data_IF_107488811733
#
_entry.id   IF_107488811733
#
_cell.length_a   1.000
_cell.length_b   1.000
_cell.length_c   1.000
_cell.angle_alpha   90.00
_cell.angle_beta   90.00
_cell.angle_gamma   90.00
#
_symmetry.space_group_name_H-M   'P 1'
#
loop_
_entity.id
_entity.type
_entity.pdbx_description
1 polymer ?
#
# COMPACT_ATOMS: atom_id res chain seq x y z
N UNK A 1 -31.47 8.56 11.14
CA UNK A 1 -30.38 8.41 10.16
C UNK A 1 -30.73 7.28 10.04
N UNK A 2 -31.44 6.79 8.81
CA UNK A 2 -30.93 6.02 8.24
C UNK A 2 -29.85 5.19 7.97
N UNK A 3 -28.86 4.29 8.86
CA UNK A 3 -28.09 3.23 8.56
C UNK A 3 -27.71 2.94 6.98
N UNK A 4 -26.61 3.52 6.05
CA UNK A 4 -26.66 3.57 5.05
C UNK A 4 -26.84 1.61 4.45
N UNK A 5 -27.44 1.47 3.81
CA UNK A 5 -28.35 -0.05 3.27
C UNK A 5 -27.21 -0.59 2.54
N UNK A 6 -26.42 -1.91 2.93
CA UNK A 6 -25.61 -1.80 1.67
C UNK A 6 -25.95 -2.57 0.51
N UNK A 7 -27.19 -2.39 0.05
CA UNK A 7 -27.57 -2.69 -0.93
C UNK A 7 -28.33 -1.81 -2.09
N UNK A 8 -27.90 -0.26 -2.04
CA UNK A 8 -28.41 0.49 -2.69
C UNK A 8 -26.91 1.49 -3.11
N UNK A 9 -27.19 1.53 -4.14
CA UNK A 9 -26.13 2.72 -4.92
C UNK A 9 -25.47 4.01 -4.06
N UNK A 10 -24.56 4.39 -3.67
CA UNK A 10 -24.60 5.53 -3.23
C UNK A 10 -23.92 6.26 -4.28
N UNK A 11 -24.14 7.59 -4.07
CA UNK A 11 -22.81 8.88 -4.99
C UNK A 11 -21.84 9.18 -3.76
N UNK A 12 -20.91 9.52 -4.33
CA UNK A 12 -19.39 10.30 -3.49
C UNK A 12 -19.66 11.08 -2.37
N UNK A 13 -20.75 11.88 -2.47
CA UNK A 13 -21.01 13.03 -1.88
C UNK A 13 -22.08 12.17 -0.54
N UNK A 14 -22.60 11.47 -0.52
CA UNK A 14 -23.28 10.46 0.66
C UNK A 14 -22.04 9.49 0.84
N UNK A 15 -21.08 9.29 0.40
CA UNK A 15 -19.65 8.31 1.16
C UNK A 15 -19.41 9.33 1.72
N UNK A 16 -18.58 10.20 1.03
CA UNK A 16 -18.40 11.17 2.21
C UNK A 16 -18.86 11.70 3.29
N UNK A 17 -19.99 12.10 3.31
CA UNK A 17 -20.59 12.20 4.92
C UNK A 17 -21.23 11.37 5.10
N UNK A 18 -21.04 9.90 4.40
CA UNK A 18 -21.04 8.90 5.74
C UNK A 18 -19.68 8.39 6.45
N UNK A 19 -19.26 8.93 5.91
CA UNK A 19 -17.57 8.58 6.58
C UNK A 19 -16.96 9.87 7.65
N UNK A 20 -17.49 10.68 7.40
CA UNK A 20 -17.34 12.31 8.33
C UNK A 20 -17.98 11.88 9.34
N UNK A 21 -19.58 11.58 9.27
CA UNK A 21 -20.59 11.18 10.51
C UNK A 21 -20.47 9.67 11.31
N UNK A 22 -19.36 8.50 11.01
CA UNK A 22 -18.89 8.11 11.83
C UNK A 22 -18.21 8.16 12.28
N UNK A 23 -17.26 9.64 12.54
CA UNK A 23 -16.70 10.05 13.94
C UNK A 23 -17.46 10.34 15.11
N UNK A 24 -17.10 10.75 15.79
CA UNK A 24 -18.34 11.41 17.07
C UNK A 24 -17.17 12.72 17.36
N UNK A 25 -17.65 13.64 18.37
CA UNK A 25 -16.74 14.89 18.45
C UNK A 25 -15.34 14.30 19.17
N UNK A 26 -15.62 13.47 20.11
CA UNK A 26 -14.09 12.84 20.84
C UNK A 26 -13.43 11.67 20.09
N UNK A 27 -13.57 11.72 18.58
CA UNK A 27 -12.65 10.58 17.72
C UNK A 27 -12.61 9.36 17.66
N UNK A 28 -13.87 8.94 18.29
CA UNK A 28 -14.30 7.75 18.48
C UNK A 28 -14.90 7.20 17.22
N UNK A 29 -14.51 6.10 15.83
CA UNK A 29 -14.82 5.49 15.27
C UNK A 29 -15.62 4.73 15.20
N UNK A 30 -16.94 4.73 14.86
CA UNK A 30 -18.09 3.83 15.04
C UNK A 30 -18.46 2.66 13.75
N UNK A 31 -17.92 2.89 12.50
CA UNK A 31 -17.90 2.22 10.94
C UNK A 31 -16.71 2.19 10.98
N UNK A 32 -16.06 1.54 11.23
CA UNK A 32 -14.17 1.17 10.64
C UNK A 32 -14.08 0.97 9.25
N UNK A 33 -14.94 -0.14 8.95
CA UNK A 33 -15.41 -0.69 7.63
C UNK A 33 -15.66 0.18 6.70
N UNK A 34 -16.47 0.85 6.76
CA UNK A 34 -17.02 1.75 6.11
C UNK A 34 -16.24 2.68 5.53
N UNK A 35 -15.42 3.61 7.10
CA UNK A 35 -14.23 4.61 6.28
C UNK A 35 -13.26 4.21 5.79
N UNK A 36 -12.78 2.52 6.47
CA UNK A 36 -11.33 2.25 6.00
C UNK A 36 -11.71 1.94 4.50
N UNK A 37 -12.85 0.40 4.00
CA UNK A 37 -12.96 0.89 2.54
C UNK A 37 -13.16 1.98 1.26
N UNK A 38 -13.82 2.90 2.23
CA UNK A 38 -13.66 3.83 1.35
C UNK A 38 -12.68 5.20 1.26
N UNK A 39 -11.35 5.45 2.41
CA UNK A 39 -10.49 5.23 2.16
C UNK A 39 -9.51 4.88 1.17
N UNK A 40 -9.81 3.31 1.15
CA UNK A 40 -8.70 2.58 0.28
C UNK A 40 -8.95 2.58 -1.11
N UNK A 41 -10.41 2.61 -1.56
CA UNK A 41 -11.21 2.45 -2.84
C UNK A 41 -11.31 3.97 -3.24
N UNK A 42 -11.47 4.95 -2.80
CA UNK A 42 -12.00 6.40 -3.47
C UNK A 42 -10.95 6.69 -5.10
N UNK A 43 -9.32 6.03 -4.95
CA UNK A 43 -9.40 6.66 -6.23
C UNK A 43 -9.69 5.81 -7.49
N UNK A 44 -10.25 4.72 -7.30
CA UNK A 44 -11.01 4.52 -8.32
C UNK A 44 -12.44 5.44 -8.78
N UNK A 45 -13.05 6.01 -8.35
CA UNK A 45 -13.95 7.00 -9.03
C UNK A 45 -13.84 8.42 -8.35
N UNK A 46 -12.78 8.72 -7.91
CA UNK A 46 -12.43 9.98 -6.89
C UNK A 46 -11.04 10.44 -6.40
N UNK A 47 -10.33 11.00 -7.14
CA UNK A 47 -9.02 11.55 -7.05
C UNK A 47 -8.37 11.42 -5.28
N UNK A 48 -7.57 11.43 -4.98
CA UNK A 48 -7.37 11.66 -3.35
C UNK A 48 -7.54 13.33 -2.84
N UNK A 49 -6.61 14.35 -3.94
CA UNK A 49 -6.43 15.54 -4.14
C UNK A 49 -7.84 16.25 -3.76
N UNK A 50 -8.94 15.36 -4.87
CA UNK A 50 -10.43 16.22 -4.85
C UNK A 50 -11.32 15.80 -3.77
N UNK A 51 -10.89 14.47 -3.01
CA UNK A 51 -11.88 14.51 -1.69
C UNK A 51 -11.04 15.39 -0.67
N UNK A 52 -9.46 15.45 -1.14
CA UNK A 52 -9.44 16.43 0.18
C UNK A 52 -9.61 17.53 -0.07
N UNK A 53 -10.00 18.39 -1.51
CA UNK A 53 -10.91 19.64 -1.53
C UNK A 53 -12.29 19.13 -1.32
N UNK A 54 -13.42 18.56 -1.21
CA UNK A 54 -14.91 18.47 -0.65
C UNK A 54 -14.60 18.18 0.70
N UNK A 55 -13.56 17.33 1.34
CA UNK A 55 -13.69 17.46 2.77
C UNK A 55 -13.35 19.06 3.06
N UNK A 56 -12.62 19.63 2.51
CA UNK A 56 -12.22 21.18 2.43
C UNK A 56 -13.18 22.29 2.25
N UNK A 57 -14.29 21.88 1.10
CA UNK A 57 -15.52 22.67 1.22
C UNK A 57 -16.47 22.18 2.08
N UNK A 58 -16.44 21.11 2.52
CA UNK A 58 -17.71 20.73 3.88
C UNK A 58 -17.22 21.34 5.43
N UNK A 59 -15.96 21.66 5.35
CA UNK A 59 -15.57 22.13 6.21
C UNK A 59 -15.66 23.67 6.32
N UNK A 60 -16.19 24.29 5.30
CA UNK A 60 -16.46 26.01 5.06
C UNK A 60 -17.61 26.36 4.72
N UNK A 61 -18.81 25.27 4.81
CA UNK A 61 -20.23 25.45 4.22
C UNK A 61 -20.46 26.23 5.49
N UNK A 62 -21.77 26.94 5.19
CA UNK A 62 -22.32 28.39 6.40
C UNK A 62 -22.63 27.06 7.27
N UNK A 63 -23.74 25.87 7.13
CA UNK A 63 -24.30 25.05 7.70
C UNK A 63 -23.15 23.91 8.64
N UNK A 64 -22.09 24.46 8.29
CA UNK A 64 -21.20 23.13 9.01
C UNK A 64 -20.73 23.50 10.27
N UNK A 65 -21.44 23.00 11.56
CA UNK A 65 -21.53 22.79 12.90
C UNK A 65 -20.46 22.15 12.84
N UNK A 66 -19.82 23.21 14.61
CA UNK A 66 -18.57 22.88 14.98
C UNK A 66 -18.43 21.30 15.45
N UNK A 67 -19.42 20.45 15.40
CA UNK A 67 -19.52 18.91 15.34
C UNK A 67 -18.64 18.14 13.93
N UNK A 68 -19.55 18.99 12.88
CA UNK A 68 -19.49 18.23 11.49
C UNK A 68 -17.64 18.96 11.42
N UNK A 69 -16.93 19.62 11.58
CA UNK A 69 -15.65 20.21 11.70
C UNK A 69 -14.62 19.21 12.42
N UNK A 70 -15.28 19.37 13.87
CA UNK A 70 -14.46 18.33 14.43
C UNK A 70 -14.29 16.95 13.93
N UNK A 71 -15.71 16.22 13.60
CA UNK A 71 -15.49 15.11 12.44
C UNK A 71 -14.71 14.80 11.07
N UNK A 72 -14.63 15.75 10.53
CA UNK A 72 -13.74 15.95 9.68
C UNK A 72 -11.99 15.64 10.04
N UNK A 73 -12.08 16.92 10.58
CA UNK A 73 -10.44 16.41 11.28
C UNK A 73 -9.73 15.16 11.97
N UNK A 74 -11.06 14.60 12.83
CA UNK A 74 -10.78 12.88 13.09
C UNK A 74 -10.66 12.37 11.57
N UNK A 75 -11.69 12.45 10.45
CA UNK A 75 -11.59 11.54 9.82
C UNK A 75 -9.64 12.13 8.81
N UNK A 76 -9.50 13.00 8.42
CA UNK A 76 -8.76 13.36 8.06
C UNK A 76 -7.10 12.49 8.91
N UNK A 77 -7.29 12.75 10.20
CA UNK A 77 -6.25 12.73 10.86
C UNK A 77 -5.99 10.86 11.04
N UNK A 78 -7.49 10.29 10.82
CA UNK A 78 -7.46 8.63 10.50
C UNK A 78 -6.91 8.14 9.17
N UNK A 79 -7.23 9.31 7.87
CA UNK A 79 -6.93 8.85 6.83
C UNK A 79 -5.02 8.92 6.94
N UNK A 80 -4.30 10.15 7.63
CA UNK A 80 -2.90 10.48 7.44
C UNK A 80 -2.05 9.20 8.34
N UNK A 81 -3.32 8.85 9.37
CA UNK A 81 -2.37 7.33 10.38
C UNK A 81 -2.53 6.05 9.73
N UNK A 82 -3.81 6.10 8.77
CA UNK A 82 -3.84 4.69 8.19
C UNK A 82 -3.18 4.49 6.60
N UNK A 83 -3.20 5.45 6.31
CA UNK A 83 -2.59 5.79 4.72
C UNK A 83 -1.51 7.25 4.11
N UNK A 84 -0.56 7.15 5.71
CA UNK A 84 0.43 7.63 5.15
C UNK A 84 1.59 8.01 3.60
N UNK A 85 1.51 6.85 3.05
CA UNK A 85 1.98 7.14 1.98
C UNK A 85 1.36 7.61 1.05
N UNK A 86 0.12 7.38 0.73
CA UNK A 86 -0.82 8.65 0.12
C UNK A 86 -0.54 10.08 -0.08
N UNK A 87 0.06 10.40 1.05
CA UNK A 87 0.42 11.77 1.65
C UNK A 87 1.74 12.04 1.02
N UNK A 88 2.82 11.59 1.56
CA UNK A 88 4.34 11.73 1.31
C UNK A 88 4.17 11.86 -0.37
N UNK A 89 3.73 10.48 -1.18
CA UNK A 89 3.85 10.26 -2.86
C UNK A 89 2.40 11.48 -3.36
N UNK A 90 2.29 11.91 -2.91
CA UNK A 90 1.40 12.79 -3.53
C UNK A 90 0.81 14.59 -2.80
N UNK A 91 2.34 14.97 -3.76
CA UNK A 91 2.11 16.40 -3.32
C UNK A 91 1.23 17.66 -2.77
N UNK A 92 0.45 17.09 -4.16
CA UNK A 92 -1.06 18.02 -4.38
C UNK A 92 -2.60 17.46 -3.57
N UNK A 93 -2.32 15.67 -3.08
CA UNK A 93 -3.32 15.89 -1.93
C UNK A 93 -2.53 16.71 -0.15
N UNK A 94 -1.25 16.28 0.04
CA UNK A 94 -0.83 17.27 0.80
C UNK A 94 -0.72 18.59 1.20
N UNK A 95 -1.16 19.31 0.03
CA UNK A 95 -0.74 21.02 -0.19
C UNK A 95 -2.70 21.17 0.78
N UNK A 96 -3.71 20.62 -0.17
CA UNK A 96 -4.83 20.57 0.19
C UNK A 96 -4.93 20.31 1.46
N UNK A 97 -4.51 19.17 2.24
CA UNK A 97 -4.54 19.12 3.32
C UNK A 97 -3.71 20.02 4.21
N UNK A 98 -2.85 20.91 4.28
CA UNK A 98 -2.01 21.60 4.57
C UNK A 98 -2.74 22.91 4.49
N UNK A 99 -3.75 23.06 3.27
CA UNK A 99 -4.66 24.43 3.73
C UNK A 99 -5.51 24.27 4.56
N UNK A 100 -6.24 23.03 4.38
CA UNK A 100 -7.01 22.60 5.78
C UNK A 100 -6.70 23.39 7.32
N UNK A 101 -5.55 22.45 7.31
CA UNK A 101 -4.83 23.17 8.38
C UNK A 101 -4.56 24.45 8.88
N UNK A 102 -4.02 24.88 8.08
CA UNK A 102 -3.98 26.64 8.03
C UNK A 102 -5.55 27.74 8.13
N UNK A 103 -6.05 27.03 7.48
CA UNK A 103 -7.49 27.14 7.74
C UNK A 103 -8.05 27.12 9.24
N UNK A 104 -7.70 26.25 9.44
CA UNK A 104 -8.10 26.04 11.29
C UNK A 104 -7.14 27.17 11.85
N UNK A 105 -6.04 27.34 11.83
CA UNK A 105 -5.11 28.44 12.46
C UNK A 105 -5.65 29.46 12.23
N UNK A 106 -5.92 29.98 10.96
CA UNK A 106 -6.67 31.66 11.05
C UNK A 106 -7.87 31.74 11.28
N UNK A 107 -8.87 30.51 11.34
CA UNK A 107 -10.01 31.05 12.02
C UNK A 107 -10.28 30.92 14.16
N UNK A 108 -8.27 30.19 14.47
CA UNK A 108 -8.43 30.43 15.77
C UNK A 108 -8.50 28.79 16.44
N UNK A 109 -8.84 28.20 15.61
CA UNK A 109 -9.35 26.67 16.25
C UNK A 109 -8.05 25.60 16.22
N UNK A 110 -6.77 26.00 17.07
CA UNK A 110 -5.68 25.68 17.02
C UNK A 110 -5.72 24.13 17.90
N UNK A 111 -6.85 23.83 18.41
CA UNK A 111 -6.96 22.61 19.28
C UNK A 111 -6.91 21.28 18.02
N UNK A 112 -8.07 21.60 17.11
CA UNK A 112 -8.19 20.93 15.47
C UNK A 112 -7.13 21.04 14.51
N UNK A 113 -6.18 22.32 14.24
CA UNK A 113 -4.90 22.07 13.67
C UNK A 113 -4.35 21.14 14.49
N UNK A 114 -3.85 21.10 15.47
CA UNK A 114 -3.07 20.16 15.77
C UNK A 114 -3.87 18.33 15.44
N UNK A 115 -4.73 18.00 15.22
CA UNK A 115 -4.83 17.03 15.23
C UNK A 115 -4.43 16.55 13.44
N UNK A 116 -4.14 17.70 12.89
CA UNK A 116 -3.84 17.00 11.22
C UNK A 116 -2.32 17.62 11.52
N UNK A 117 -1.51 16.90 11.62
CA UNK A 117 -0.54 16.25 11.68
C UNK A 117 0.48 15.51 9.86
N UNK A 118 0.47 16.49 9.23
CA UNK A 118 1.56 15.91 7.60
C UNK A 118 2.37 16.35 7.53
N UNK A 119 3.37 16.74 8.92
CA UNK A 119 4.66 17.11 8.82
C UNK A 119 5.56 16.46 8.99
N UNK A 120 5.05 15.66 10.17
CA UNK A 120 5.25 14.35 10.92
C UNK A 120 5.49 13.36 9.94
N UNK A 121 4.73 12.46 8.71
CA UNK A 121 4.41 11.64 8.21
C UNK A 121 6.59 11.24 7.21
N UNK A 122 6.45 9.96 7.85
CA UNK A 122 7.96 10.03 7.20
C UNK A 122 7.87 9.62 5.82
N UNK A 123 9.10 10.03 5.16
CA UNK A 123 9.38 9.63 3.80
C UNK A 123 9.00 7.61 3.43
N UNK A 124 8.45 7.24 2.20
CA UNK A 124 8.12 6.09 2.05
C UNK A 124 8.47 6.60 0.25
N UNK A 125 9.03 7.52 -0.39
CA UNK A 125 9.91 7.29 -1.41
C UNK A 125 11.05 6.40 -1.00
N UNK A 126 11.79 6.89 -0.04
CA UNK A 126 13.31 6.24 0.23
C UNK A 126 12.92 4.37 0.47
N UNK A 127 11.58 3.87 1.09
CA UNK A 127 11.44 2.59 1.28
C UNK A 127 10.67 1.88 0.23
N UNK A 128 10.27 2.84 -0.94
CA UNK A 128 10.28 2.23 -1.97
C UNK A 128 11.22 2.70 -3.31
N UNK A 129 12.98 3.30 -2.86
CA UNK A 129 13.51 2.85 -3.42
C UNK A 129 14.12 2.28 -4.02
N UNK A 130 14.21 1.87 -5.39
CA UNK A 130 14.84 1.12 -6.27
C UNK A 130 16.15 1.18 -6.26
N UNK A 131 16.45 0.25 -5.16
CA UNK A 131 18.55 -0.24 -5.48
C UNK A 131 18.72 -0.07 -6.97
N UNK A 132 19.47 0.74 -6.98
CA UNK A 132 20.12 0.74 -8.37
C UNK A 132 20.57 -0.47 -9.02
N UNK A 133 20.97 -1.16 -10.05
CA UNK A 133 20.98 -2.06 -10.77
C UNK A 133 22.30 -2.38 -10.28
N UNK A 134 22.51 -3.54 -9.30
CA UNK A 134 24.29 -3.97 -9.21
C UNK A 134 24.64 -4.89 -10.44
N UNK A 135 25.61 -3.21 -11.00
CA UNK A 135 26.18 -3.85 -12.32
C UNK A 135 27.00 -4.97 -11.67
N UNK A 136 27.42 -5.62 -12.80
CA UNK A 136 28.44 -7.19 -12.97
C UNK A 136 29.06 -7.24 -11.59
N UNK A 137 28.39 -7.57 -10.13
CA UNK A 137 29.39 -8.41 -9.18
C UNK A 137 29.43 -9.88 -10.22
N UNK A 138 30.63 -9.93 -10.86
CA UNK A 138 31.08 -11.42 -11.66
C UNK A 138 31.24 -12.05 -10.54
N UNK A 139 30.08 -13.20 -10.51
CA UNK A 139 30.35 -14.91 -9.60
C UNK A 139 30.66 -14.56 -8.39
N UNK A 140 28.83 -15.19 -7.53
CA UNK A 140 29.10 -15.61 -6.93
C UNK A 140 28.27 -17.11 -7.35
N UNK A 141 29.30 -18.26 -7.56
CA UNK A 141 28.73 -19.69 -7.80
C UNK A 141 28.93 -19.88 -5.80
N UNK A 142 27.44 -19.52 -5.23
CA UNK A 142 27.04 -20.22 -4.16
C UNK A 142 26.83 -21.52 -4.93
N UNK A 143 27.45 -22.84 -4.59
CA UNK A 143 27.29 -24.02 -4.61
C UNK A 143 25.57 -24.60 -4.10
N UNK A 144 24.90 -24.55 -5.02
CA UNK A 144 23.76 -24.48 -5.29
C UNK A 144 22.99 -26.33 -4.23
N UNK A 145 24.45 -26.85 -4.97
CA UNK A 145 24.33 -27.88 -4.71
C UNK A 145 24.49 -28.68 -3.19
N UNK A 146 24.91 -27.69 -2.32
CA UNK A 146 25.15 -27.55 -0.48
C UNK A 146 24.13 -26.82 0.02
N UNK A 147 23.07 -26.19 -0.68
CA UNK A 147 22.11 -25.46 0.14
C UNK A 147 21.07 -26.33 0.50
N UNK A 148 20.57 -27.01 1.24
CA UNK A 148 19.20 -27.23 1.64
C UNK A 148 17.85 -26.58 1.16
N UNK A 149 16.90 -27.13 0.82
CA UNK A 149 15.55 -27.23 -0.13
C UNK A 149 15.13 -26.59 1.18
N UNK A 150 15.06 -26.00 2.36
CA UNK A 150 14.73 -25.54 3.26
C UNK A 150 14.90 -23.73 3.39
N UNK A 151 16.26 -23.94 3.34
CA UNK A 151 17.04 -22.61 3.63
C UNK A 151 17.13 -21.60 2.45
N UNK A 152 17.26 -22.39 1.11
CA UNK A 152 16.62 -21.93 -0.29
C UNK A 152 15.04 -21.55 -0.55
N UNK A 153 14.13 -21.91 0.02
CA UNK A 153 13.24 -21.88 0.34
C UNK A 153 12.40 -20.57 1.20
N UNK A 154 13.24 -20.12 2.26
CA UNK A 154 13.30 -19.24 2.74
C UNK A 154 13.67 -17.59 2.35
N UNK A 155 14.87 -18.08 1.83
CA UNK A 155 15.50 -17.00 0.90
C UNK A 155 14.43 -16.52 -0.29
N UNK A 156 14.28 -17.49 -0.95
CA UNK A 156 13.11 -17.20 -2.06
C UNK A 156 11.95 -16.19 -1.13
N UNK A 157 11.35 -17.12 -0.25
CA UNK A 157 10.03 -16.29 0.20
C UNK A 157 10.81 -15.03 1.00
N UNK A 158 11.80 -14.63 1.55
CA UNK A 158 12.35 -13.23 2.14
C UNK A 158 12.11 -12.41 0.50
N UNK A 159 13.09 -12.91 -0.38
CA UNK A 159 13.38 -12.07 -1.50
C UNK A 159 11.83 -11.78 -1.86
N UNK A 160 11.31 -12.08 -2.64
CA UNK A 160 9.46 -11.90 -2.83
C UNK A 160 9.04 -11.38 -1.77
N UNK A 161 8.52 -11.49 -0.22
CA UNK A 161 8.27 -10.85 0.91
C UNK A 161 8.82 -8.88 0.44
N UNK A 162 10.05 -8.95 0.73
CA UNK A 162 10.48 -7.86 0.82
C UNK A 162 10.57 -6.97 -0.15
N UNK A 163 10.26 -7.74 -1.37
CA UNK A 163 9.86 -6.92 -2.99
C UNK A 163 8.34 -6.95 -2.70
N UNK A 164 7.29 -7.40 -2.20
CA UNK A 164 5.68 -7.40 -2.28
C UNK A 164 5.53 -6.40 -1.11
N UNK A 165 6.18 -5.99 -0.31
CA UNK A 165 6.26 -5.13 0.73
C UNK A 165 5.92 -3.56 0.20
N UNK A 166 6.71 -3.59 -0.51
CA UNK A 166 6.88 -2.11 -1.61
C UNK A 166 5.55 -1.74 -2.29
N UNK A 167 5.27 -2.67 -3.16
CA UNK A 167 3.86 -2.28 -3.92
C UNK A 167 2.90 -1.86 -2.76
N UNK A 168 2.19 -0.85 -3.02
CA UNK A 168 0.92 0.38 -2.66
C UNK A 168 0.06 -0.14 -3.77
N UNK A 169 -1.54 0.16 -2.99
CA UNK A 169 -2.59 0.18 -3.69
C UNK A 169 -2.81 0.99 -5.03
N UNK A 170 -2.28 2.39 -4.87
CA UNK A 170 -1.56 3.04 -6.37
C UNK A 170 -1.22 2.47 -7.25
N UNK A 171 -0.24 1.15 -7.04
CA UNK A 171 0.46 0.05 -7.83
C UNK A 171 -0.27 -0.86 -8.66
N UNK A 172 -1.74 -1.50 -7.26
CA UNK A 172 -2.40 -2.01 -8.09
C UNK A 172 -3.52 -1.61 -9.06
N UNK A 173 -4.07 -0.35 -8.09
CA UNK A 173 -4.94 0.73 -9.81
C UNK A 173 -4.36 0.80 -10.74
N UNK A 174 -2.90 1.07 -10.84
CA UNK A 174 -2.73 1.81 -11.97
C UNK A 174 -2.56 0.57 -13.08
N UNK A 175 -1.78 -0.79 -12.62
CA UNK A 175 -1.88 -1.99 -13.42
C UNK A 175 -3.32 -2.24 -13.86
N UNK A 176 -4.65 -2.00 -12.91
CA UNK A 176 -5.68 -2.83 -13.53
C UNK A 176 -6.70 -1.79 -14.20
N UNK A 177 -5.95 -0.75 -14.33
CA UNK A 177 -6.60 0.41 -14.97
C UNK A 177 -6.14 0.27 -16.70
N UNK A 178 -5.10 0.04 -16.25
CA UNK A 178 -3.87 -0.10 -17.98
C UNK A 178 -4.12 -1.52 -18.55
N UNK A 179 -4.32 -2.53 -17.50
CA UNK A 179 -4.33 -4.00 -17.99
C UNK A 179 -2.63 -4.97 -17.84
N UNK A 180 -1.59 -3.72 -17.86
CA UNK A 180 -0.20 -4.07 -17.64
C UNK A 180 0.55 -3.26 -17.28
N UNK A 181 1.68 -3.08 -16.80
CA UNK A 181 2.92 -2.08 -15.99
C UNK A 181 3.11 -0.93 -17.36
N UNK A 182 2.57 0.04 -16.42
CA UNK A 182 2.30 1.63 -17.17
C UNK A 182 2.96 2.63 -15.83
N UNK A 183 4.22 3.05 -16.49
CA UNK A 183 4.78 3.59 -15.45
C UNK A 183 5.14 3.19 -13.60
N UNK A 184 4.87 2.30 -13.87
CA UNK A 184 4.99 1.21 -12.41
C UNK A 184 6.14 0.60 -12.22
N UNK A 185 7.30 0.94 -12.05
CA UNK A 185 8.23 0.37 -11.19
C UNK A 185 8.43 -0.58 -10.46
N UNK A 186 8.25 -0.32 -9.39
CA UNK A 186 7.46 -0.67 -8.27
C UNK A 186 7.22 -2.54 -8.38
N UNK A 187 6.16 -2.26 -9.50
CA UNK A 187 5.51 -3.78 -9.61
C UNK A 187 5.96 -4.27 -10.65
N UNK A 188 6.84 -3.82 -11.60
CA UNK A 188 7.78 -4.14 -12.85
C UNK A 188 8.45 -4.98 -12.15
N UNK A 189 9.42 -4.63 -11.24
CA UNK A 189 10.61 -5.02 -10.39
C UNK A 189 9.97 -6.75 -9.38
N UNK A 190 9.22 -6.37 -8.57
CA UNK A 190 8.38 -7.46 -8.32
C UNK A 190 7.62 -8.74 -9.52
N UNK A 191 7.15 -8.16 -10.70
CA UNK A 191 6.65 -9.51 -11.76
C UNK A 191 8.30 -9.75 -12.34
N UNK A 192 9.36 -8.89 -12.57
CA UNK A 192 10.45 -9.19 -13.10
C UNK A 192 11.79 -10.15 -12.27
N UNK A 193 11.48 -10.29 -11.02
CA UNK A 193 11.89 -10.82 -9.76
C UNK A 193 11.31 -12.56 -9.89
N UNK A 194 10.03 -12.45 -10.05
CA UNK A 194 8.96 -13.64 -10.02
C UNK A 194 9.50 -14.16 -11.39
N UNK A 195 9.47 -13.66 -12.48
CA UNK A 195 10.14 -13.99 -13.93
C UNK A 195 11.75 -14.51 -13.42
N UNK A 196 12.29 -13.70 -13.06
CA UNK A 196 13.78 -13.90 -12.91
C UNK A 196 13.90 -15.85 -12.46
N UNK A 197 13.01 -15.70 -10.65
CA UNK A 197 13.22 -16.87 -10.27
C UNK A 197 13.44 -17.94 -11.49
N UNK A 198 11.62 -17.81 -11.94
CA UNK A 198 11.43 -18.99 -12.66
C UNK A 198 12.61 -19.33 -13.84
N UNK A 199 13.26 -18.00 -14.63
CA UNK A 199 14.27 -18.65 -15.38
C UNK A 199 15.81 -19.21 -15.13
N UNK A 200 15.70 -18.50 -13.59
CA UNK A 200 16.57 -19.32 -12.91
C UNK A 200 16.59 -20.76 -12.96
N UNK A 201 15.77 -20.94 -12.71
CA UNK A 201 15.05 -22.78 -12.28
C UNK A 201 15.67 -23.22 -13.40
N UNK A 202 14.91 -22.42 -14.61
CA UNK A 202 15.08 -23.54 -16.00
C UNK A 202 16.56 -23.35 -16.78
N UNK A 203 17.46 -22.45 -16.21
CA UNK A 203 18.92 -22.42 -16.50
C UNK A 203 19.49 -23.27 -15.49
N UNK A 204 19.00 -23.47 -14.37
CA UNK A 204 19.90 -24.73 -13.62
C UNK A 204 19.59 -25.78 -13.64
N UNK A 205 18.18 -26.19 -14.13
CA UNK A 205 18.09 -27.88 -14.77
C UNK A 205 18.98 -27.94 -16.18
N UNK A 206 18.97 -27.00 -17.04
CA UNK A 206 19.34 -26.93 -18.34
C UNK A 206 20.73 -26.94 -18.43
N UNK A 207 21.58 -26.41 -17.42
CA UNK A 207 23.05 -26.58 -17.40
C UNK A 207 23.32 -27.96 -16.59
N UNK A 208 22.47 -28.88 -16.58
CA UNK A 208 23.28 -30.58 -16.31
C UNK A 208 23.38 -30.93 -17.00
N UNK A 209 24.32 -31.71 -17.58
CA UNK A 209 24.76 -32.35 -18.87
C UNK A 209 23.85 -33.59 -19.25
N UNK A 210 23.17 -34.11 -18.19
CA UNK A 210 22.76 -35.92 -18.59
C UNK A 210 21.50 -35.71 -18.24
N UNK A 211 20.36 -36.51 -18.42
CA UNK A 211 19.08 -36.51 -17.90
C UNK A 211 19.17 -37.07 -16.66
N UNK A 212 19.83 -38.05 -15.97
CA UNK A 212 19.75 -38.12 -14.57
C UNK A 212 19.49 -36.80 -14.15
N UNK A 213 20.79 -36.12 -14.44
CA UNK A 213 21.43 -35.02 -13.29
C UNK A 213 20.08 -34.18 -13.38
N UNK A 214 19.43 -33.80 -14.42
CA UNK A 214 18.72 -32.95 -14.66
C UNK A 214 17.21 -33.58 -14.02
N UNK A 215 16.88 -34.54 -14.03
CA UNK A 215 15.70 -34.99 -12.80
C UNK A 215 15.92 -35.12 -11.49
N UNK A 216 17.07 -34.96 -10.90
CA UNK A 216 17.63 -34.58 -9.92
C UNK A 216 17.60 -33.19 -9.29
N UNK A 217 17.89 -32.43 -9.91
CA UNK A 217 17.78 -30.95 -10.02
C UNK A 217 16.43 -30.69 -9.96
N UNK A 218 15.49 -31.34 -10.81
CA UNK A 218 14.40 -31.00 -11.05
C UNK A 218 13.60 -31.50 -9.51
N UNK A 219 14.13 -32.77 -9.17
CA UNK A 219 13.51 -32.99 -7.62
C UNK A 219 13.86 -32.18 -6.38
N UNK A 220 14.91 -31.89 -6.52
CA UNK A 220 15.47 -30.75 -5.41
C UNK A 220 14.26 -29.66 -5.34
N UNK A 221 14.23 -28.92 -6.31
CA UNK A 221 13.36 -27.80 -6.64
C UNK A 221 11.54 -28.19 -6.47
N UNK A 222 11.23 -29.50 -6.54
CA UNK A 222 10.18 -30.21 -6.11
C UNK A 222 10.14 -30.12 -4.23
N UNK A 223 10.77 -30.51 -3.85
CA UNK A 223 11.01 -30.24 -2.64
C UNK A 223 10.76 -28.83 -2.30
N UNK A 224 11.92 -28.35 -2.41
CA UNK A 224 11.82 -26.59 -2.17
C UNK A 224 10.12 -25.63 -2.71
N UNK A 225 9.84 -26.18 -3.54
CA UNK A 225 8.22 -25.91 -3.50
C UNK A 225 7.45 -26.58 -2.53
N UNK A 226 7.54 -28.07 -1.96
CA UNK A 226 6.94 -28.13 -0.92
C UNK A 226 7.26 -28.04 0.76
N UNK A 227 7.79 -27.06 0.77
CA UNK A 227 8.40 -26.46 1.82
C UNK A 227 7.40 -25.60 2.17
N UNK A 228 6.37 -25.99 3.57
CA UNK A 228 5.26 -25.26 3.93
C UNK A 228 5.73 -24.09 4.75
N UNK A 229 5.97 -22.93 4.15
CA UNK A 229 6.56 -22.02 5.37
C UNK A 229 6.00 -21.09 7.02
N UNK A 230 4.57 -22.01 7.00
CA UNK A 230 3.51 -21.59 8.15
C UNK A 230 4.38 -22.64 8.93
N UNK A 231 5.51 -23.43 9.18
CA UNK A 231 6.10 -23.51 10.38
C UNK A 231 7.19 -23.34 10.66
N UNK A 232 7.84 -22.34 9.76
CA UNK A 232 9.18 -21.56 9.75
C UNK A 232 9.27 -20.41 10.23
N UNK A 233 7.93 -19.76 9.92
CA UNK A 233 7.41 -18.13 10.49
C UNK A 233 7.01 -18.01 11.73
N UNK A 234 7.05 -19.35 12.94
CA UNK A 234 6.33 -19.15 14.21
C UNK A 234 7.56 -18.52 15.05
N UNK A 235 8.59 -18.41 14.32
CA UNK A 235 9.90 -17.22 15.45
C UNK A 235 10.30 -16.08 14.41
N UNK A 236 9.15 -15.38 13.72
CA UNK A 236 9.51 -13.91 13.46
C UNK A 236 8.48 -13.40 13.97
#
# INVERSE_FOLDING_TARGET
MESVSSDQSASVDELVEACIKAFDNEGVLKEPSLVRMFLTMHPWYLSSSDLAKKLLHKSQEQDCSAICQSQICHLVKYWISEFPAEFDLNPALAEQIRGLKERLEQNGDVRRSLLIDIDSIPSYEWRRQLDETVQKKRKTSLLFDHLDASTLAEHLTYMEYKSFCKILFQDYHSFVMHGCTVDNPILERFITLFNSVSQWIQIMVLSKPTAQQRATVISEFIKVAQVNPTRSLAYI
#
